data_IF_214086869180
#
_entry.id   IF_214086869180
#
_cell.length_a   1.000
_cell.length_b   1.000
_cell.length_c   1.000
_cell.angle_alpha   90.00
_cell.angle_beta   90.00
_cell.angle_gamma   90.00
#
_symmetry.space_group_name_H-M   'P 1'
#
loop_
_entity.id
_entity.type
_entity.pdbx_description
1 polymer ?
#
# COMPACT_ATOMS: atom_id res chain seq x y z
N UNK A 1 2.93 9.80 -23.40
CA UNK A 1 3.26 10.21 -22.09
C UNK A 1 4.30 9.86 -21.00
N UNK A 2 4.72 10.50 -20.44
CA UNK A 2 6.14 9.88 -19.31
C UNK A 2 5.65 10.14 -17.57
N UNK A 3 6.17 9.21 -17.09
CA UNK A 3 5.69 8.63 -15.69
C UNK A 3 6.69 8.66 -14.88
N UNK A 4 7.57 9.43 -13.96
CA UNK A 4 8.32 9.02 -13.27
C UNK A 4 7.95 7.89 -12.19
N UNK A 5 8.66 6.68 -12.19
CA UNK A 5 8.85 5.73 -10.94
C UNK A 5 9.77 5.37 -10.23
N UNK A 6 9.60 5.66 -9.30
CA UNK A 6 10.62 5.66 -7.70
C UNK A 6 10.44 4.10 -7.25
N UNK A 7 11.31 4.16 -5.98
CA UNK A 7 11.86 3.14 -5.30
C UNK A 7 11.31 3.57 -3.75
N UNK A 8 9.82 2.75 -3.42
CA UNK A 8 9.68 2.90 -2.25
C UNK A 8 10.46 2.58 -0.63
N UNK A 9 11.72 2.30 -1.26
CA UNK A 9 12.80 0.96 -0.29
C UNK A 9 13.88 1.54 -0.77
N UNK A 10 14.39 1.72 -2.28
CA UNK A 10 15.74 2.23 -3.00
C UNK A 10 16.73 0.51 -2.92
N UNK A 11 15.54 -0.59 -2.74
CA UNK A 11 16.29 -1.73 -2.68
C UNK A 11 16.49 -1.92 -4.46
N UNK A 12 17.58 -3.20 -4.72
CA UNK A 12 17.71 -4.01 -5.86
C UNK A 12 16.55 -4.63 -6.28
N UNK A 13 16.02 -5.35 -5.67
CA UNK A 13 14.42 -5.89 -6.11
C UNK A 13 13.40 -4.92 -6.94
N UNK A 14 13.40 -3.56 -5.97
CA UNK A 14 12.58 -2.39 -6.63
C UNK A 14 13.11 -1.86 -7.38
N UNK A 15 14.33 -1.98 -8.03
CA UNK A 15 15.15 -1.46 -9.49
C UNK A 15 14.83 -2.30 -10.47
N UNK A 16 15.11 -3.73 -10.26
CA UNK A 16 15.06 -4.69 -11.04
C UNK A 16 13.41 -4.73 -11.81
N UNK A 17 12.39 -4.34 -10.80
CA UNK A 17 11.18 -4.74 -10.96
C UNK A 17 10.73 -3.48 -11.71
N UNK A 18 11.21 -2.06 -11.81
CA UNK A 18 11.21 -0.76 -12.41
C UNK A 18 11.46 -1.18 -13.56
N UNK A 19 13.17 -1.52 -14.09
CA UNK A 19 13.33 -1.80 -15.39
C UNK A 19 12.67 -3.17 -16.27
N UNK A 20 11.87 -4.09 -15.77
CA UNK A 20 11.16 -4.68 -16.02
C UNK A 20 9.49 -4.25 -16.94
N UNK A 21 9.08 -3.80 -15.45
CA UNK A 21 7.78 -2.65 -16.05
C UNK A 21 8.07 -1.26 -17.04
N UNK A 22 9.49 -0.99 -17.13
CA UNK A 22 9.62 -0.15 -18.02
C UNK A 22 9.44 -0.59 -19.40
N UNK A 23 10.04 -2.13 -19.65
CA UNK A 23 9.94 -2.86 -20.77
C UNK A 23 8.30 -3.34 -21.43
N UNK A 24 7.77 -3.24 -20.27
CA UNK A 24 6.18 -3.91 -20.62
C UNK A 24 5.40 -2.82 -21.34
N UNK A 25 6.08 -1.52 -20.34
CA UNK A 25 4.52 -0.37 -20.17
C UNK A 25 4.82 0.03 -21.55
N UNK A 26 6.36 0.59 -21.72
CA UNK A 26 6.49 0.94 -23.44
C UNK A 26 5.57 0.04 -24.42
N UNK A 27 5.10 -1.16 -24.54
CA UNK A 27 4.49 -1.73 -25.19
C UNK A 27 2.71 -1.17 -25.42
N UNK A 28 2.75 -0.52 -24.71
CA UNK A 28 1.50 0.50 -24.25
C UNK A 28 1.37 1.57 -24.48
N UNK A 29 2.82 2.61 -25.21
CA UNK A 29 2.97 3.75 -25.00
C UNK A 29 3.56 4.72 -24.18
N UNK A 30 3.07 3.70 -22.81
CA UNK A 30 4.08 4.45 -21.56
C UNK A 30 5.28 4.46 -21.40
N UNK A 31 5.68 5.64 -21.04
CA UNK A 31 7.31 5.40 -20.68
C UNK A 31 7.50 5.99 -19.37
N UNK A 32 8.41 4.94 -18.73
CA UNK A 32 8.75 4.89 -17.22
C UNK A 32 10.28 5.38 -16.97
N UNK A 33 10.37 6.62 -16.49
CA UNK A 33 11.35 7.42 -16.05
C UNK A 33 11.79 6.29 -15.01
N UNK A 34 12.91 5.67 -14.55
CA UNK A 34 12.84 5.35 -13.03
C UNK A 34 14.25 5.57 -12.62
N UNK A 35 13.61 5.64 -11.32
CA UNK A 35 14.82 6.26 -9.95
C UNK A 35 14.87 5.23 -9.51
N UNK A 36 16.28 4.77 -9.17
CA UNK A 36 16.25 3.40 -8.28
C UNK A 36 16.50 3.98 -6.72
N UNK A 37 16.89 5.48 -6.70
CA UNK A 37 16.82 5.87 -5.09
C UNK A 37 15.37 5.78 -4.48
N UNK A 38 15.73 5.59 -3.00
CA UNK A 38 14.38 5.86 -2.24
C UNK A 38 13.29 7.00 -2.46
N UNK A 39 12.32 6.80 -2.61
CA UNK A 39 11.64 8.01 -2.70
C UNK A 39 11.21 8.56 -0.88
N UNK A 40 11.75 10.03 -1.21
CA UNK A 40 11.94 10.17 -0.03
C UNK A 40 10.48 10.91 0.85
N UNK A 41 10.13 10.62 2.39
CA UNK A 41 9.13 11.07 2.78
C UNK A 41 8.50 12.55 2.56
N UNK A 42 9.37 13.28 2.17
CA UNK A 42 9.13 14.62 1.72
C UNK A 42 8.30 14.71 0.69
N UNK A 43 8.85 13.99 -0.38
CA UNK A 43 8.06 13.77 -1.61
C UNK A 43 6.84 13.21 -1.32
N UNK A 44 6.65 12.04 -1.00
CA UNK A 44 5.65 11.41 -0.56
C UNK A 44 4.15 12.66 0.14
N UNK A 45 4.86 13.37 0.83
CA UNK A 45 3.66 14.71 1.70
C UNK A 45 3.55 15.91 0.96
N UNK A 46 4.27 16.16 0.13
CA UNK A 46 4.57 17.20 -0.87
C UNK A 46 3.64 16.68 -2.01
N UNK A 47 3.06 15.68 -2.55
CA UNK A 47 2.62 15.06 -3.10
C UNK A 47 2.92 15.16 -4.29
N UNK A 48 4.48 15.13 -4.45
CA UNK A 48 5.65 15.08 -5.56
C UNK A 48 6.12 13.61 -6.02
N UNK A 49 5.25 12.85 -6.01
CA UNK A 49 5.60 10.91 -6.14
C UNK A 49 4.36 10.83 -7.25
N UNK A 50 4.22 10.68 -8.61
CA UNK A 50 3.81 10.44 -9.15
C UNK A 50 3.29 8.67 -9.55
N UNK A 51 4.77 7.89 -8.69
CA UNK A 51 4.36 6.09 -8.87
C UNK A 51 5.11 5.74 -8.38
N UNK A 52 5.02 4.82 -7.34
CA UNK A 52 6.53 4.02 -6.52
C UNK A 52 6.14 2.61 -6.53
N UNK A 53 7.18 1.86 -7.09
CA UNK A 53 7.02 0.55 -6.18
C UNK A 53 7.65 0.15 -4.84
N UNK A 54 6.56 -0.93 -4.19
CA UNK A 54 6.61 -1.08 -3.17
C UNK A 54 6.73 -2.56 -2.97
N UNK A 55 7.57 -2.79 -2.40
CA UNK A 55 7.77 -4.47 -1.66
C UNK A 55 6.98 -4.75 -0.09
N UNK A 56 5.74 -4.91 0.20
CA UNK A 56 5.40 -4.83 1.45
C UNK A 56 6.11 -5.78 1.95
N UNK A 57 7.04 -6.15 3.12
CA UNK A 57 7.73 -8.10 3.12
C UNK A 57 6.90 -8.47 4.69
N UNK A 58 4.83 -8.22 4.10
CA UNK A 58 3.73 -8.96 4.82
C UNK A 58 3.07 -8.91 3.32
N UNK A 59 1.80 -9.54 3.61
CA UNK A 59 0.75 -9.54 2.91
C UNK A 59 0.43 -8.12 2.56
N UNK A 60 1.07 -7.26 3.20
CA UNK A 60 1.26 -6.05 2.82
C UNK A 60 0.14 -4.65 3.56
N UNK A 61 -0.69 -3.90 2.96
CA UNK A 61 -1.83 -3.27 3.09
C UNK A 61 -2.49 -4.15 3.50
N UNK A 62 -2.89 -5.34 3.03
CA UNK A 62 -4.21 -6.60 3.90
C UNK A 62 -3.86 -6.59 4.81
N UNK A 63 -2.57 -7.10 5.44
CA UNK A 63 -2.33 -7.19 6.80
C UNK A 63 -2.77 -6.10 7.77
N UNK A 64 -2.17 -4.79 7.61
CA UNK A 64 -2.63 -3.69 8.37
C UNK A 64 -4.26 -3.57 7.83
N UNK A 65 -4.85 -3.67 6.54
CA UNK A 65 -6.26 -3.48 6.52
C UNK A 65 -7.01 -4.22 7.72
N UNK A 66 -6.37 -5.49 8.22
CA UNK A 66 -7.01 -6.27 9.34
C UNK A 66 -6.84 -5.93 10.76
N UNK A 67 -5.80 -5.59 10.75
CA UNK A 67 -5.77 -5.48 12.12
C UNK A 67 -5.46 -3.80 12.69
N UNK A 68 -6.18 -3.02 11.93
CA UNK A 68 -5.74 -1.01 12.27
C UNK A 68 -6.72 -0.50 11.76
N UNK A 69 -7.03 0.72 12.66
CA UNK A 69 -7.72 1.56 11.44
C UNK A 69 -7.22 1.62 10.46
N UNK A 70 -7.78 2.01 9.66
CA UNK A 70 -7.64 2.22 7.92
C UNK A 70 -7.39 3.23 7.77
N UNK A 71 -6.25 4.11 7.73
CA UNK A 71 -6.30 5.52 6.72
C UNK A 71 -6.62 5.85 5.81
N UNK A 72 -7.52 6.83 5.36
CA UNK A 72 -8.77 7.24 4.30
C UNK A 72 -7.68 7.07 2.62
N UNK A 73 -5.84 7.10 2.98
CA UNK A 73 -5.35 6.84 1.59
C UNK A 73 -3.86 6.68 2.09
N UNK A 74 -3.52 6.19 2.91
CA UNK A 74 -2.71 4.89 3.36
C UNK A 74 -0.88 5.98 2.74
N UNK A 75 -1.19 7.05 2.95
CA UNK A 75 0.08 7.91 2.51
C UNK A 75 0.33 8.04 1.07
N UNK A 76 -0.44 7.64 0.33
CA UNK A 76 -0.90 7.47 -1.68
C UNK A 76 -2.10 8.57 -1.75
N UNK A 77 -1.78 9.56 -2.08
CA UNK A 77 -2.66 10.69 -2.69
C UNK A 77 -2.88 11.52 -0.88
N UNK A 78 -1.77 12.02 -0.91
CA UNK A 78 -1.70 13.40 0.13
C UNK A 78 -2.41 14.85 0.41
N UNK A 79 -2.22 14.80 -1.02
CA UNK A 79 -3.57 16.12 -1.60
C UNK A 79 -5.00 16.13 -1.21
N UNK A 80 -5.64 14.54 -1.41
CA UNK A 80 -6.74 14.88 -1.23
C UNK A 80 -6.89 14.06 0.18
N UNK A 81 -5.97 13.59 1.01
CA UNK A 81 -5.76 13.30 2.67
C UNK A 81 -6.21 15.12 2.95
N UNK A 82 -4.79 15.91 2.60
CA UNK A 82 -5.02 17.02 3.29
C UNK A 82 -6.62 18.11 2.94
N UNK A 83 -7.02 17.36 2.07
CA UNK A 83 -8.13 18.35 1.32
C UNK A 83 -9.44 17.17 2.51
N UNK A 84 -9.79 16.42 2.69
CA UNK A 84 -10.92 15.62 3.52
C UNK A 84 -10.80 15.93 5.10
N UNK A 85 -9.27 16.33 5.47
CA UNK A 85 -8.99 16.47 6.68
C UNK A 85 -8.95 18.04 6.99
N UNK A 86 -9.21 18.87 5.95
CA UNK A 86 -9.23 20.07 6.52
C UNK A 86 -10.79 20.65 6.00
N UNK A 87 -11.77 20.12 5.67
CA UNK A 87 -12.84 20.47 5.33
C UNK A 87 -12.37 21.56 4.03
N UNK A 88 -11.53 21.33 2.84
CA UNK A 88 -11.29 21.71 1.44
C UNK A 88 -10.19 22.91 1.78
N UNK A 89 -9.78 23.35 2.62
CA UNK A 89 -9.02 24.32 3.15
C UNK A 89 -7.51 24.34 2.96
N UNK A 90 -6.97 23.21 2.72
CA UNK A 90 -5.63 22.95 1.90
C UNK A 90 -5.41 21.37 1.15
N UNK A 91 -5.09 21.58 0.35
CA UNK A 91 -4.47 20.13 -0.70
C UNK A 91 -5.48 20.17 -1.83
N UNK A 92 -6.04 19.26 -2.73
CA UNK A 92 -6.48 19.46 -4.24
C UNK A 92 -7.73 18.50 -3.84
N UNK A 93 -9.17 18.83 -3.95
CA UNK A 93 -10.07 18.25 -4.29
C UNK A 93 -9.93 17.09 -4.75
N UNK A 94 -9.98 15.70 -4.08
CA UNK A 94 -10.54 14.70 -4.67
C UNK A 94 -11.69 14.31 -5.44
N UNK A 95 -11.91 13.55 -6.69
CA UNK A 95 -12.95 12.99 -7.01
C UNK A 95 -13.83 12.54 -6.34
N UNK A 96 -15.17 12.95 -6.99
CA UNK A 96 -16.47 12.88 -6.27
C UNK A 96 -16.27 11.16 -5.68
N UNK A 97 -15.67 10.10 -6.14
CA UNK A 97 -15.97 8.84 -6.02
C UNK A 97 -15.24 8.64 -4.68
N UNK A 98 -13.90 9.79 -4.93
CA UNK A 98 -13.35 9.26 -3.46
C UNK A 98 -14.19 10.06 -2.31
N UNK A 99 -14.69 10.84 -1.91
CA UNK A 99 -15.27 11.58 -1.08
C UNK A 99 -15.83 10.68 -0.21
N UNK A 100 -16.75 9.90 -0.68
CA UNK A 100 -17.17 8.70 0.14
C UNK A 100 -16.56 7.86 0.68
N UNK A 101 -14.85 7.15 0.43
CA UNK A 101 -14.32 6.52 1.30
C UNK A 101 -13.94 7.21 2.52
N UNK A 102 -13.92 8.32 2.65
CA UNK A 102 -13.83 9.10 4.10
C UNK A 102 -15.00 8.54 4.92
N UNK A 103 -16.42 8.89 4.78
CA UNK A 103 -17.69 8.17 5.12
C UNK A 103 -17.57 6.90 5.62
N UNK A 104 -17.32 5.57 4.91
CA UNK A 104 -16.83 4.57 4.86
C UNK A 104 -15.85 4.31 5.70
N UNK A 105 -14.56 4.45 5.72
CA UNK A 105 -13.57 4.52 6.94
C UNK A 105 -14.06 5.05 8.07
N UNK A 106 -14.53 6.14 8.18
CA UNK A 106 -14.72 6.69 9.94
C UNK A 106 -16.48 6.19 10.40
N UNK A 107 -17.12 5.46 9.22
CA UNK A 107 -17.98 4.58 9.97
C UNK A 107 -17.64 3.03 10.25
N UNK A 108 -16.28 2.72 9.35
CA UNK A 108 -15.76 0.83 9.67
C UNK A 108 -15.13 1.04 10.97
N UNK A 109 -15.04 2.13 11.30
CA UNK A 109 -13.80 2.49 12.81
C UNK A 109 -14.94 1.67 13.55
N UNK A 110 -16.07 2.56 13.64
CA UNK A 110 -17.26 2.59 14.80
C UNK A 110 -17.44 1.00 15.24
N UNK A 111 -17.53 0.21 13.95
CA UNK A 111 -18.04 -1.02 13.88
C UNK A 111 -17.12 -2.33 14.86
N UNK A 112 -17.94 -3.14 15.66
CA UNK A 112 -17.20 -4.23 16.11
C UNK A 112 -16.39 -4.90 14.81
N UNK A 113 -15.18 -4.82 14.98
CA UNK A 113 -14.53 -5.76 14.08
C UNK A 113 -14.83 -7.22 14.24
N UNK A 114 -15.02 -7.96 12.97
CA UNK A 114 -15.41 -9.15 12.82
C UNK A 114 -17.05 -9.50 12.72
N UNK A 115 -17.89 -8.45 13.13
CA UNK A 115 -19.55 -8.68 12.58
C UNK A 115 -19.45 -8.74 11.20
N UNK A 116 -20.84 -9.25 10.60
CA UNK A 116 -21.02 -9.15 9.04
C UNK A 116 -21.04 -7.68 8.68
N UNK A 117 -21.47 -6.84 9.09
CA UNK A 117 -21.81 -5.38 9.17
C UNK A 117 -20.54 -4.86 9.00
N UNK A 118 -19.39 -5.24 9.58
CA UNK A 118 -17.83 -4.68 9.57
C UNK A 118 -17.19 -5.26 8.44
N UNK A 119 -17.43 -6.48 8.23
CA UNK A 119 -17.19 -7.12 6.80
C UNK A 119 -17.57 -6.74 5.77
N UNK A 120 -18.66 -6.61 6.08
CA UNK A 120 -19.46 -6.53 4.61
C UNK A 120 -19.04 -4.43 4.29
N UNK A 121 -18.87 -3.77 5.12
CA UNK A 121 -18.46 -2.19 4.81
C UNK A 121 -17.02 -2.32 4.77
N UNK A 122 -15.78 -3.21 4.74
CA UNK A 122 -14.30 -3.57 4.24
C UNK A 122 -14.68 -3.81 3.06
N UNK A 123 -15.24 -4.95 2.97
CA UNK A 123 -15.22 -5.48 1.39
C UNK A 123 -15.74 -4.42 0.31
N UNK A 124 -16.89 -4.14 0.79
CA UNK A 124 -16.86 -2.51 0.22
C UNK A 124 -15.82 -1.41 -0.64
N UNK A 125 -15.36 -1.22 0.90
CA UNK A 125 -14.04 -0.09 0.97
C UNK A 125 -12.81 -1.02 -0.04
N UNK A 126 -12.39 -2.26 -0.59
CA UNK A 126 -11.28 -3.02 -0.53
C UNK A 126 -12.03 -3.28 -2.39
N UNK A 127 -12.93 -3.11 -2.74
CA UNK A 127 -14.07 -3.77 -3.89
C UNK A 127 -13.76 -2.25 -5.09
N UNK A 128 -14.04 -1.08 -4.33
CA UNK A 128 -14.06 0.17 -4.71
C UNK A 128 -11.93 0.69 -5.05
N UNK A 129 -11.30 0.57 -3.88
CA UNK A 129 -9.93 0.42 -3.83
C UNK A 129 -9.22 -0.13 -5.36
N UNK A 130 -9.92 -1.33 -5.30
CA UNK A 130 -9.82 -2.42 -6.42
C UNK A 130 -9.90 -2.07 -7.73
N UNK A 131 -11.23 -1.59 -7.74
CA UNK A 131 -11.80 -1.00 -9.26
C UNK A 131 -11.26 0.64 -9.14
N UNK A 132 -11.03 1.06 -8.95
CA UNK A 132 -9.85 2.44 -8.83
C UNK A 132 -8.71 2.30 -9.29
N UNK A 133 -7.99 1.21 -8.99
CA UNK A 133 -6.49 0.62 -9.54
C UNK A 133 -5.88 1.46 -8.52
N UNK A 134 -6.09 1.94 -7.76
CA UNK A 134 -5.33 2.43 -6.43
C UNK A 134 -3.79 2.13 -6.34
N UNK A 135 -3.69 1.02 -6.01
CA UNK A 135 -2.39 -0.08 -6.10
C UNK A 135 -2.56 -1.26 -7.30
N UNK A 136 -1.70 -1.14 -7.67
CA UNK A 136 -1.57 -1.72 -9.34
C UNK A 136 -0.98 -3.11 -8.33
N UNK A 137 -1.52 -4.12 -8.33
CA UNK A 137 -0.45 -5.89 -8.53
C UNK A 137 0.36 -6.47 -9.54
N UNK A 138 1.32 -6.27 -8.81
CA UNK A 138 2.26 -6.46 -10.16
C UNK A 138 3.19 -8.41 -10.17
N UNK A 139 3.20 -8.75 -8.97
CA UNK A 139 3.05 -9.83 -8.30
C UNK A 139 2.57 -10.34 -7.38
N UNK A 140 2.42 -11.61 -6.61
CA UNK A 140 1.38 -12.02 -5.68
C UNK A 140 2.82 -12.22 -4.88
N UNK A 141 2.85 -12.21 -2.72
CA UNK A 141 3.57 -12.94 -2.59
C UNK A 141 4.55 -14.12 -2.42
N UNK A 142 5.62 -14.47 -2.61
CA UNK A 142 6.33 -15.52 -2.51
C UNK A 142 6.39 -16.16 -1.40
N UNK A 143 6.87 -17.13 -1.06
CA UNK A 143 6.97 -17.94 0.26
C UNK A 143 7.95 -17.55 1.14
N UNK A 144 7.45 -17.29 2.49
CA UNK A 144 8.65 -16.53 3.25
C UNK A 144 9.24 -17.64 4.24
N UNK A 145 10.53 -17.97 4.19
CA UNK A 145 10.88 -18.74 4.78
C UNK A 145 12.02 -18.43 5.76
N UNK A 146 12.01 -18.48 7.22
CA UNK A 146 12.29 -18.30 8.34
C UNK A 146 13.51 -19.67 8.72
N UNK A 147 14.48 -19.25 8.76
CA UNK A 147 15.72 -20.23 8.84
C UNK A 147 15.84 -19.98 10.60
N UNK A 148 15.80 -21.26 11.70
CA UNK A 148 16.23 -20.71 12.63
C UNK A 148 17.13 -21.98 12.92
N UNK A 149 17.88 -21.84 13.91
CA UNK A 149 18.45 -23.04 14.68
C UNK A 149 17.91 -23.81 15.62
N UNK A 150 18.54 -25.11 15.20
CA UNK A 150 17.82 -26.29 16.35
C UNK A 150 18.02 -26.40 17.46
N UNK A 151 18.42 -25.58 18.13
CA UNK A 151 18.33 -25.50 19.52
C UNK A 151 17.27 -24.39 19.85
N UNK A 152 16.92 -23.31 19.05
CA UNK A 152 15.64 -22.21 19.89
C UNK A 152 14.99 -23.22 19.63
N UNK A 153 13.99 -23.13 20.45
CA UNK A 153 12.46 -23.70 21.01
C UNK A 153 11.74 -22.88 21.01
N UNK A 154 10.24 -23.33 20.79
CA UNK A 154 9.46 -22.56 20.66
C UNK A 154 9.34 -21.34 19.70
N UNK A 155 9.54 -21.56 18.27
CA UNK A 155 9.22 -21.04 17.32
C UNK A 155 7.97 -21.90 16.19
N UNK A 156 7.06 -21.14 16.64
CA UNK A 156 5.79 -21.38 15.83
C UNK A 156 6.14 -22.14 14.47
N UNK A 157 5.69 -22.85 14.03
CA UNK A 157 5.46 -23.71 12.71
C UNK A 157 4.77 -22.88 11.72
N UNK A 158 3.69 -22.31 12.09
CA UNK A 158 2.74 -21.65 11.63
C UNK A 158 2.07 -20.26 12.01
N UNK A 159 2.43 -19.47 11.51
CA UNK A 159 1.62 -18.03 12.17
C UNK A 159 1.41 -17.06 10.95
N UNK A 160 0.32 -15.96 11.28
CA UNK A 160 0.70 -14.70 10.12
C UNK A 160 2.34 -13.95 10.46
N UNK A 161 2.79 -14.39 9.64
CA UNK A 161 4.83 -13.51 9.89
C UNK A 161 4.29 -12.75 9.02
N UNK A 162 4.48 -10.97 9.32
CA UNK A 162 4.56 -9.94 8.94
C UNK A 162 5.01 -9.04 9.54
N UNK A 163 5.53 -7.65 8.97
CA UNK A 163 5.50 -6.47 9.98
C UNK A 163 4.36 -6.12 10.58
N UNK A 164 3.06 -6.41 10.35
CA UNK A 164 2.06 -5.92 10.90
C UNK A 164 1.96 -6.55 12.49
N UNK A 165 2.39 -8.40 11.86
CA UNK A 165 2.13 -9.15 13.75
C UNK A 165 3.41 -9.24 14.51
N UNK A 166 4.28 -8.29 13.63
CA UNK A 166 5.68 -8.50 14.51
C UNK A 166 6.55 -9.63 14.37
N UNK A 167 5.79 -10.91 13.44
CA UNK A 167 6.00 -11.93 13.36
C UNK A 167 7.92 -12.38 12.52
N UNK A 168 8.25 -10.56 11.86
CA UNK A 168 8.94 -11.26 10.60
C UNK A 168 10.35 -11.04 11.82
N UNK A 169 11.09 -12.73 11.66
CA UNK A 169 12.29 -12.80 11.87
C UNK A 169 13.59 -12.04 11.02
N UNK A 170 13.04 -10.96 10.34
CA UNK A 170 14.82 -10.44 9.75
C UNK A 170 14.63 -8.69 9.76
N UNK A 171 15.60 -8.53 10.95
CA UNK A 171 16.92 -7.34 10.48
C UNK A 171 18.20 -8.11 10.32
#
# INVERSE_FOLDING_TARGET
MEILLESGHGSEQEATMGEMLTEQWKKIGVKLAVRTEKCTHERIKEDLCELFTTVPTSRGWVDVAIASSEPYFWGLGEGWNKWLVTDGKEGVEPPAEWKEIKKWVDEVTKLCPGTEEWISLKQKIWDFRSEQLWVIGIVGQAPLFHLVKNYVRNVAEEGLFGWSTAMDIAY
#
